data_IF_015944275764
#
_entry.id   IF_015944275764
#
_cell.length_a   1.000
_cell.length_b   1.000
_cell.length_c   1.000
_cell.angle_alpha   90.00
_cell.angle_beta   90.00
_cell.angle_gamma   90.00
#
_symmetry.space_group_name_H-M   'P 1'
#
loop_
_entity.id
_entity.type
_entity.pdbx_description
1 polymer ?
#
# COMPACT_ATOMS: atom_id res chain seq x y z
N UNK A 1 -16.75 -18.97 2.51
CA UNK A 1 -16.31 -17.69 2.02
C UNK A 1 -16.85 -17.09 0.81
N UNK A 2 -17.21 -15.86 0.46
CA UNK A 2 -17.25 -16.12 -1.47
C UNK A 2 -15.15 -16.16 -1.98
N UNK A 3 -15.38 -16.50 -3.05
CA UNK A 3 -14.53 -16.41 -3.57
C UNK A 3 -14.29 -15.28 -4.29
N UNK A 4 -12.90 -14.77 -4.38
CA UNK A 4 -12.30 -13.73 -5.24
C UNK A 4 -11.38 -13.51 -5.92
N UNK A 5 -11.53 -13.30 -7.57
CA UNK A 5 -10.41 -13.30 -8.34
C UNK A 5 -9.94 -11.94 -8.62
N UNK A 6 -8.36 -12.43 -8.49
CA UNK A 6 -7.35 -11.27 -8.75
C UNK A 6 -6.19 -11.61 -9.48
N UNK A 7 -6.38 -10.94 -10.96
CA UNK A 7 -5.13 -10.87 -12.07
C UNK A 7 -4.22 -10.09 -10.95
N UNK A 8 -2.95 -10.55 -11.43
CA UNK A 8 -1.61 -9.96 -11.30
C UNK A 8 -0.51 -10.71 -12.17
N UNK A 9 0.31 -9.72 -13.18
CA UNK A 9 0.71 -10.22 -13.92
C UNK A 9 0.57 -11.48 -14.97
N UNK A 10 -0.93 -10.99 -15.46
CA UNK A 10 -0.77 -12.14 -16.35
C UNK A 10 -1.76 -13.53 -15.84
N UNK A 11 -1.82 -13.73 -14.51
CA UNK A 11 -2.08 -14.87 -13.82
C UNK A 11 -3.37 -14.61 -12.95
N UNK A 12 -4.12 -15.06 -12.85
CA UNK A 12 -5.05 -14.80 -12.03
C UNK A 12 -5.44 -15.69 -10.84
N UNK A 13 -5.34 -15.19 -9.79
CA UNK A 13 -5.13 -15.99 -8.33
C UNK A 13 -6.18 -15.51 -7.51
N UNK A 14 -7.26 -17.12 -7.14
CA UNK A 14 -8.19 -16.98 -6.28
C UNK A 14 -7.83 -16.70 -4.86
N UNK A 15 -8.24 -16.19 -4.00
CA UNK A 15 -8.68 -16.20 -2.53
C UNK A 15 -9.81 -16.44 -2.14
N UNK A 16 -9.50 -17.68 -1.74
CA UNK A 16 -10.35 -18.39 -0.52
C UNK A 16 -9.97 -18.19 0.68
N UNK A 17 -9.35 -17.54 1.41
CA UNK A 17 -8.84 -17.29 2.18
C UNK A 17 -8.48 -15.93 2.66
N UNK A 18 -8.72 -15.00 3.48
CA UNK A 18 -7.66 -13.90 4.02
C UNK A 18 -6.17 -14.06 3.94
N UNK A 19 -6.21 -12.85 3.11
CA UNK A 19 -4.23 -12.89 2.97
C UNK A 19 -3.79 -12.04 3.95
N UNK A 20 -2.64 -12.53 4.67
CA UNK A 20 -2.12 -11.53 5.27
C UNK A 20 -0.75 -10.50 4.70
N UNK A 21 -0.88 -9.16 4.68
CA UNK A 21 0.07 -8.61 4.31
C UNK A 21 1.06 -8.29 5.59
N UNK A 22 2.57 -8.35 5.67
CA UNK A 22 3.35 -7.70 6.05
C UNK A 22 4.05 -6.71 5.68
N UNK A 23 4.40 -5.19 6.78
CA UNK A 23 4.72 -4.50 6.39
C UNK A 23 6.04 -4.43 6.83
N UNK A 24 6.77 -3.75 5.34
CA UNK A 24 8.31 -3.61 5.76
C UNK A 24 8.67 -1.81 5.55
N UNK A 25 8.72 -0.86 6.29
CA UNK A 25 8.91 -0.05 6.54
C UNK A 25 10.82 0.74 6.05
N UNK A 26 10.59 0.84 4.82
CA UNK A 26 12.55 1.49 4.40
C UNK A 26 12.94 2.68 4.83
N UNK A 27 12.53 2.97 6.43
CA UNK A 27 13.05 4.28 7.04
C UNK A 27 13.49 4.07 7.50
N UNK A 28 14.53 5.51 7.66
CA UNK A 28 16.08 5.37 8.54
C UNK A 28 15.75 4.78 9.90
N UNK A 29 15.14 5.05 11.02
CA UNK A 29 14.37 4.56 12.31
C UNK A 29 13.94 3.13 12.03
N UNK A 30 13.68 2.27 11.00
CA UNK A 30 13.52 0.74 10.62
C UNK A 30 14.44 -0.23 10.71
N UNK A 31 15.73 0.06 10.28
CA UNK A 31 17.33 -0.78 9.97
C UNK A 31 17.77 0.27 11.29
N UNK A 32 19.12 -0.87 11.53
CA UNK A 32 19.71 -0.33 12.47
C UNK A 32 20.89 0.64 12.47
N UNK A 33 20.98 2.20 13.06
CA UNK A 33 21.32 3.62 12.91
C UNK A 33 23.32 3.56 12.51
N UNK A 34 23.12 2.60 11.65
CA UNK A 34 24.67 2.20 11.02
C UNK A 34 24.81 1.58 9.67
N UNK A 35 24.23 1.01 9.11
CA UNK A 35 24.24 0.65 7.44
C UNK A 35 23.70 0.72 6.78
N UNK A 36 23.33 1.84 6.13
CA UNK A 36 22.50 1.51 4.77
C UNK A 36 23.38 0.49 3.48
N UNK A 37 24.21 0.17 3.94
CA UNK A 37 24.56 -0.99 3.05
C UNK A 37 24.29 -2.12 3.70
N UNK A 38 23.53 -2.26 4.39
CA UNK A 38 22.61 -3.51 4.84
C UNK A 38 21.44 -3.72 5.03
N UNK A 39 20.74 -2.48 4.74
CA UNK A 39 19.45 -2.13 4.46
C UNK A 39 18.36 -3.17 3.46
N UNK A 40 18.96 -3.87 2.22
CA UNK A 40 18.62 -4.59 0.96
C UNK A 40 18.08 -6.39 2.21
N UNK A 41 19.50 -6.35 2.39
CA UNK A 41 19.90 -7.62 3.28
C UNK A 41 18.73 -7.84 4.08
N UNK A 42 18.80 -6.88 5.23
CA UNK A 42 17.76 -6.64 6.32
C UNK A 42 16.18 -6.73 6.28
N UNK A 43 16.32 -5.93 4.59
CA UNK A 43 14.44 -6.50 3.95
C UNK A 43 14.17 -7.58 3.80
N UNK A 44 15.04 -7.84 3.14
CA UNK A 44 15.11 -9.19 2.65
C UNK A 44 15.07 -11.08 3.70
N UNK A 45 15.92 -10.39 4.92
CA UNK A 45 15.83 -11.24 5.52
C UNK A 45 14.65 -11.28 6.48
N UNK A 46 13.74 -9.95 6.87
CA UNK A 46 12.84 -9.85 7.40
C UNK A 46 11.30 -10.64 6.56
N UNK A 47 11.62 -10.03 5.23
CA UNK A 47 10.52 -10.41 4.25
C UNK A 47 10.25 -11.54 3.78
N UNK A 48 11.53 -12.60 4.17
CA UNK A 48 11.98 -14.14 4.51
C UNK A 48 10.82 -14.52 5.46
N UNK A 49 10.92 -14.17 6.63
CA UNK A 49 10.19 -14.36 8.43
C UNK A 49 9.12 -14.01 8.11
N UNK A 50 8.28 -12.77 7.46
CA UNK A 50 7.07 -12.76 7.41
C UNK A 50 6.57 -14.03 6.49
N UNK A 51 7.32 -13.88 5.11
CA UNK A 51 6.62 -15.00 4.46
C UNK A 51 6.19 -16.61 4.74
N UNK A 52 7.73 -16.87 5.30
CA UNK A 52 7.90 -17.98 6.59
C UNK A 52 6.68 -18.12 7.80
N UNK A 53 6.05 -17.14 8.06
CA UNK A 53 5.01 -16.95 9.15
C UNK A 53 3.70 -16.75 8.63
N UNK A 54 3.79 -16.39 6.77
CA UNK A 54 2.35 -16.83 6.55
C UNK A 54 2.14 -15.53 6.10
N UNK A 55 2.43 -14.73 5.73
CA UNK A 55 2.26 -13.61 4.93
C UNK A 55 2.75 -14.02 3.03
N UNK A 56 1.58 -13.41 2.70
CA UNK A 56 1.44 -13.84 1.06
C UNK A 56 1.20 -12.17 0.41
N UNK A 57 1.83 -11.38 0.48
CA UNK A 57 2.11 -9.77 0.52
C UNK A 57 2.97 -9.50 1.40
N UNK A 58 4.20 -8.44 0.79
CA UNK A 58 5.10 -7.72 1.35
C UNK A 58 4.64 -6.16 1.36
N UNK A 59 4.75 -5.37 2.16
CA UNK A 59 3.99 -4.00 1.53
C UNK A 59 5.84 -3.19 2.13
N UNK A 60 5.97 -2.21 1.18
CA UNK A 60 7.66 -1.93 1.23
C UNK A 60 6.95 -0.31 1.15
N UNK A 61 7.57 0.40 2.46
CA UNK A 61 7.13 1.64 1.88
C UNK A 61 8.80 2.38 2.32
N UNK A 62 8.74 3.81 2.08
CA UNK A 62 10.03 4.31 2.02
C UNK A 62 9.64 5.71 2.71
N UNK A 63 8.14 6.01 2.56
CA UNK A 63 8.11 7.14 2.99
C UNK A 63 7.34 7.04 4.82
N UNK A 64 7.23 7.82 5.90
CA UNK A 64 6.84 7.75 6.95
C UNK A 64 5.33 8.23 6.70
N UNK A 65 4.01 7.75 7.19
CA UNK A 65 2.77 8.53 7.34
C UNK A 65 2.76 8.58 8.92
N UNK A 66 3.76 8.40 9.60
CA UNK A 66 3.14 9.14 10.97
C UNK A 66 3.37 10.18 11.21
N UNK A 67 2.09 10.95 11.75
CA UNK A 67 2.26 12.26 12.49
C UNK A 67 3.68 12.84 12.97
N UNK A 68 4.02 13.62 12.79
CA UNK A 68 5.36 14.72 12.79
C UNK A 68 6.42 14.07 11.89
N UNK A 69 6.32 12.93 11.40
CA UNK A 69 7.54 12.86 10.31
C UNK A 69 8.10 13.86 9.50
N UNK A 70 9.40 13.46 8.94
CA UNK A 70 9.99 14.24 8.45
C UNK A 70 9.12 14.49 7.23
N UNK A 71 9.36 15.51 5.92
CA UNK A 71 8.74 15.19 4.77
C UNK A 71 9.71 14.81 4.17
N UNK A 72 9.70 13.46 3.18
CA UNK A 72 10.64 12.91 2.33
C UNK A 72 10.56 13.16 1.06
N UNK A 73 11.48 13.53 0.41
CA UNK A 73 11.61 13.91 -0.97
C UNK A 73 11.30 13.00 -1.66
N UNK A 74 10.69 13.05 -3.33
CA UNK A 74 10.77 11.52 -3.90
C UNK A 74 11.76 10.82 -4.05
N UNK A 75 12.94 11.83 -4.67
CA UNK A 75 14.48 11.71 -4.70
C UNK A 75 14.81 10.36 -3.49
N UNK A 76 14.62 10.95 -2.08
CA UNK A 76 14.83 10.21 -1.41
C UNK A 76 14.18 9.01 -0.69
N UNK A 77 12.51 9.03 -0.99
CA UNK A 77 11.77 7.64 -1.22
C UNK A 77 12.41 6.85 -1.89
N UNK A 78 12.61 6.81 -3.40
CA UNK A 78 13.47 6.27 -4.28
C UNK A 78 14.63 5.58 -3.72
N UNK A 79 15.62 6.50 -3.36
CA UNK A 79 16.51 5.89 -2.85
C UNK A 79 16.50 4.95 -2.12
N UNK A 80 15.40 4.95 -0.64
CA UNK A 80 15.03 4.11 0.51
C UNK A 80 15.00 2.10 -0.45
N UNK A 81 14.10 2.78 -1.34
CA UNK A 81 13.33 1.29 -2.23
C UNK A 81 14.37 0.65 -3.49
N UNK A 82 15.13 1.67 -4.30
CA UNK A 82 15.33 0.84 -5.39
C UNK A 82 16.07 -0.19 -5.08
N UNK A 83 17.18 -0.38 -4.40
CA UNK A 83 17.63 -1.69 -3.53
C UNK A 83 17.11 -2.74 -2.70
N UNK A 84 16.05 -2.41 -1.75
CA UNK A 84 15.19 -3.22 -1.43
C UNK A 84 14.21 -3.94 -1.98
N UNK A 85 13.22 -3.41 -2.99
CA UNK A 85 12.59 -4.08 -3.79
C UNK A 85 13.12 -5.10 -4.49
N UNK A 86 14.23 -5.40 -5.25
CA UNK A 86 15.29 -6.35 -6.35
C UNK A 86 15.62 -7.45 -4.69
N UNK A 87 16.00 -6.80 -3.90
CA UNK A 87 16.09 -7.83 -2.99
C UNK A 87 14.96 -8.52 -2.27
N UNK A 88 14.10 -7.67 -2.21
CA UNK A 88 12.77 -8.78 -1.81
C UNK A 88 12.44 -9.40 -2.81
N UNK A 89 12.04 -8.75 -3.59
CA UNK A 89 11.74 -9.90 -5.10
C UNK A 89 12.62 -11.25 -5.34
N UNK A 90 14.03 -11.21 -4.89
CA UNK A 90 15.21 -12.45 -4.99
C UNK A 90 14.05 -13.08 -3.79
N UNK A 91 13.71 -13.11 -2.94
CA UNK A 91 13.22 -13.79 -1.92
C UNK A 91 11.59 -14.42 -2.40
N UNK A 92 11.14 -13.77 -2.99
CA UNK A 92 10.14 -14.67 -3.64
C UNK A 92 10.17 -15.80 -4.20
N UNK A 93 11.12 -15.91 -4.87
CA UNK A 93 11.35 -17.19 -5.95
C UNK A 93 11.34 -18.07 -5.10
N UNK A 94 11.06 -18.57 -3.86
CA UNK A 94 11.53 -19.35 -2.70
C UNK A 94 9.98 -19.80 -2.31
N UNK A 95 8.61 -18.01 -2.35
CA UNK A 95 7.59 -18.63 -2.02
C UNK A 95 6.32 -17.94 -3.45
N UNK A 96 6.23 -18.93 -3.86
CA UNK A 96 5.54 -18.60 -5.43
C UNK A 96 3.97 -18.37 -4.81
N UNK A 97 3.48 -17.59 -5.70
CA UNK A 97 1.92 -17.23 -5.38
C UNK A 97 2.48 -15.83 -3.88
N UNK A 98 3.45 -15.02 -3.64
CA UNK A 98 3.44 -14.32 -3.03
C UNK A 98 4.10 -12.97 -3.66
N UNK A 99 3.42 -11.63 -3.20
CA UNK A 99 3.82 -10.47 -4.11
C UNK A 99 4.39 -9.08 -3.48
N UNK A 100 4.76 -8.65 -3.82
CA UNK A 100 5.10 -7.06 -2.93
C UNK A 100 4.25 -5.90 -3.65
N UNK A 101 3.81 -5.55 -2.48
CA UNK A 101 2.91 -4.05 -2.58
C UNK A 101 4.18 -3.48 -2.52
N UNK A 102 3.75 -1.72 -3.40
CA UNK A 102 4.56 -0.71 -2.74
C UNK A 102 3.48 0.34 -1.95
N UNK A 103 3.96 1.05 -1.04
CA UNK A 103 3.50 1.75 -0.31
C UNK A 103 3.61 3.31 -0.43
N UNK A 104 3.34 4.15 -1.43
CA UNK A 104 3.59 5.29 -1.90
C UNK A 104 1.66 5.64 -2.50
N UNK A 105 2.12 6.86 -2.45
CA UNK A 105 0.91 7.72 -3.22
C UNK A 105 1.49 8.84 -4.52
N UNK A 106 2.59 8.40 -4.65
CA UNK A 106 3.55 9.12 -5.68
C UNK A 106 3.67 8.10 -6.78
N UNK A 107 3.26 8.51 -8.38
CA UNK A 107 3.23 8.36 -9.79
C UNK A 107 4.77 8.16 -9.58
N UNK A 108 5.60 8.49 -9.87
CA UNK A 108 6.53 8.40 -10.54
C UNK A 108 7.63 7.45 -9.72
N UNK A 109 7.46 7.38 -8.26
CA UNK A 109 7.68 6.39 -7.25
C UNK A 109 7.22 4.53 -7.63
N UNK A 110 5.78 4.86 -7.77
CA UNK A 110 4.67 3.59 -7.92
C UNK A 110 5.40 2.95 -9.58
N UNK A 111 5.64 3.87 -10.68
CA UNK A 111 6.43 2.88 -11.83
C UNK A 111 7.49 2.76 -11.86
N UNK A 112 8.70 3.33 -10.71
CA UNK A 112 9.92 2.68 -10.92
C UNK A 112 9.75 1.73 -10.10
N UNK A 113 8.82 1.41 -8.74
CA UNK A 113 8.83 0.57 -8.09
C UNK A 113 8.45 -0.74 -8.70
N UNK A 114 7.39 -0.70 -9.70
CA UNK A 114 6.83 -1.91 -10.44
C UNK A 114 7.93 -2.27 -11.36
N UNK A 115 8.83 -1.34 -12.02
CA UNK A 115 9.99 -2.00 -13.08
C UNK A 115 11.06 -2.68 -12.28
N UNK A 116 11.03 -1.82 -11.10
CA UNK A 116 11.89 -2.97 -9.68
C UNK A 116 11.30 -4.08 -9.60
N UNK A 117 10.27 -4.48 -9.52
CA UNK A 117 10.04 -6.13 -9.02
C UNK A 117 8.67 -6.10 -8.28
N UNK A 118 8.40 -4.68 -8.07
CA UNK A 118 6.85 -4.17 -7.65
C UNK A 118 5.11 -5.10 -8.02
N UNK A 119 4.60 -5.90 -7.56
CA UNK A 119 3.40 -6.01 -7.84
C UNK A 119 1.90 -5.40 -7.85
N UNK A 120 2.05 -4.86 -6.78
CA UNK A 120 0.65 -3.93 -6.31
C UNK A 120 1.02 -2.74 -6.49
N UNK A 121 0.77 -1.50 -5.85
CA UNK A 121 0.22 -0.28 -5.68
C UNK A 121 -0.61 0.04 -4.43
N UNK A 122 -0.08 0.53 -3.11
CA UNK A 122 -0.84 0.65 -2.09
C UNK A 122 -0.83 2.14 -1.67
N UNK A 123 -1.81 2.72 -1.90
CA UNK A 123 -1.91 4.04 -2.43
C UNK A 123 -2.74 4.74 -1.13
N UNK A 124 -2.17 4.83 0.17
CA UNK A 124 -2.76 5.42 1.43
C UNK A 124 -3.57 7.19 1.00
N UNK A 125 -3.34 7.70 0.13
CA UNK A 125 -4.23 8.80 -0.63
C UNK A 125 -5.26 8.81 -1.36
N UNK A 126 -5.54 7.45 -2.27
CA UNK A 126 -6.37 7.13 -2.66
C UNK A 126 -6.71 8.30 -4.07
N UNK A 127 -5.12 8.39 -4.80
CA UNK A 127 -5.25 9.24 -5.51
C UNK A 127 -5.48 10.81 -5.27
N UNK A 128 -5.47 11.26 -4.10
CA UNK A 128 -5.83 12.95 -4.33
C UNK A 128 -4.32 13.33 -4.22
N UNK A 129 -3.07 12.80 -3.68
CA UNK A 129 -2.51 13.44 -3.40
C UNK A 129 -1.54 13.45 -4.91
N UNK A 130 -1.33 12.83 -5.45
CA UNK A 130 -1.26 12.34 -7.10
C UNK A 130 -1.94 11.46 -7.90
N UNK A 131 -2.95 11.98 -8.92
CA UNK A 131 -4.05 12.15 -9.36
C UNK A 131 -3.21 11.04 -10.89
N UNK A 132 -2.22 11.05 -11.25
CA UNK A 132 -1.05 10.11 -12.30
C UNK A 132 -1.08 8.67 -11.78
N UNK A 133 -0.82 8.69 -10.33
CA UNK A 133 -0.60 6.83 -9.40
C UNK A 133 -1.83 6.54 -10.62
N UNK A 134 -3.09 6.19 -10.85
CA UNK A 134 -4.17 5.60 -12.03
C UNK A 134 -3.52 5.57 -12.73
N UNK A 135 -3.23 6.09 -14.01
CA UNK A 135 -2.23 6.15 -14.81
C UNK A 135 -1.28 5.31 -14.98
N UNK A 136 -0.76 5.17 -13.84
CA UNK A 136 0.69 4.19 -13.69
C UNK A 136 -0.47 2.63 -13.33
N UNK A 137 -0.90 2.69 -12.41
CA UNK A 137 -1.40 1.26 -12.05
C UNK A 137 -2.49 0.83 -13.35
N UNK A 138 -3.09 1.47 -14.23
CA UNK A 138 -3.63 1.03 -15.82
C UNK A 138 -2.51 0.85 -16.63
N UNK A 139 -1.79 1.38 -16.90
CA UNK A 139 -0.34 0.98 -17.79
C UNK A 139 0.20 -0.30 -16.95
N UNK A 140 0.61 -0.64 -16.22
CA UNK A 140 0.81 -1.46 -15.33
C UNK A 140 -0.10 -3.09 -15.55
N UNK A 141 -1.41 -2.79 -15.16
CA UNK A 141 -2.60 -3.66 -15.79
C UNK A 141 -1.97 -4.39 -14.20
N UNK A 142 -1.51 -3.34 -12.81
CA UNK A 142 -1.29 -4.21 -11.57
C UNK A 142 -2.61 -3.79 -10.37
N UNK A 143 -2.83 -4.72 -9.65
CA UNK A 143 -3.70 -4.64 -8.50
C UNK A 143 -3.57 -3.18 -7.78
N UNK A 144 -4.17 -2.58 -7.17
CA UNK A 144 -4.48 -1.27 -6.55
C UNK A 144 -5.17 -1.03 -5.29
N UNK A 145 -4.51 -1.17 -4.16
CA UNK A 145 -5.01 -0.49 -2.80
C UNK A 145 -5.27 0.43 -2.71
N UNK A 146 -6.70 1.22 -2.56
CA UNK A 146 -6.97 2.80 -2.92
C UNK A 146 -7.60 2.56 -1.19
N UNK A 147 -7.35 3.94 -0.40
CA UNK A 147 -7.20 3.96 0.83
C UNK A 147 -8.02 5.35 1.14
N UNK A 148 -8.84 5.35 2.10
CA UNK A 148 -9.70 6.84 2.29
C UNK A 148 -8.53 7.44 3.44
N UNK A 149 -8.45 8.40 3.24
CA UNK A 149 -7.92 9.40 4.42
C UNK A 149 -8.55 11.14 4.33
N UNK A 150 -8.89 11.12 4.77
CA UNK A 150 -9.01 12.91 5.44
C UNK A 150 -8.13 13.85 5.60
N UNK A 151 -7.41 14.71 4.41
CA UNK A 151 -7.07 15.51 4.74
C UNK A 151 -5.25 14.77 4.09
N UNK A 152 -4.30 15.42 4.42
CA UNK A 152 -2.74 14.57 4.79
C UNK A 152 -1.85 13.55 5.34
N UNK A 153 -1.29 12.94 5.26
CA UNK A 153 -0.94 12.47 6.23
C UNK A 153 0.07 13.56 7.93
N UNK A 154 0.12 14.44 7.38
CA UNK A 154 0.77 15.88 8.02
C UNK A 154 -0.48 16.14 9.33
N UNK A 155 -1.66 16.38 8.26
CA UNK A 155 -2.51 16.92 9.04
C UNK A 155 -3.68 16.43 9.65
N UNK A 156 -4.10 15.01 9.08
CA UNK A 156 -5.24 14.06 9.33
C UNK A 156 -6.05 14.12 10.17
N UNK A 157 -4.59 13.83 11.54
CA UNK A 157 -5.31 13.86 12.94
C UNK A 157 -5.76 15.29 13.50
N UNK A 158 -5.67 16.47 13.12
CA UNK A 158 -6.05 17.76 13.30
C UNK A 158 -7.62 18.02 13.44
N UNK A 159 -8.42 17.26 13.12
CA UNK A 159 -9.66 17.48 13.38
C UNK A 159 -10.55 16.84 12.40
N UNK A 160 -10.32 15.59 12.65
CA UNK A 160 -11.20 14.65 11.53
C UNK A 160 -12.85 14.92 11.86
N UNK A 161 -13.50 15.05 11.03
CA UNK A 161 -14.72 16.10 10.41
C UNK A 161 -15.95 15.13 10.05
N UNK A 162 -16.52 14.47 10.25
CA UNK A 162 -17.08 13.38 9.84
C UNK A 162 -18.57 13.82 9.77
N UNK A 163 -19.91 13.96 8.81
CA UNK A 163 -21.28 13.78 9.24
C UNK A 163 -21.80 12.27 9.55
N UNK A 164 -21.18 11.26 8.61
CA UNK A 164 -21.31 10.27 9.55
C UNK A 164 -20.28 9.15 8.33
N UNK A 165 -19.09 8.73 9.80
CA UNK A 165 -17.99 8.29 8.90
C UNK A 165 -18.20 6.99 7.76
N UNK A 166 -18.94 6.07 8.29
CA UNK A 166 -19.07 4.98 7.10
C UNK A 166 -20.29 5.29 5.82
N UNK A 167 -20.78 6.83 6.17
CA UNK A 167 -21.34 6.76 4.63
C UNK A 167 -20.62 7.78 4.05
N UNK A 168 -19.44 8.83 4.40
CA UNK A 168 -18.86 9.68 4.14
C UNK A 168 -17.56 8.30 3.11
N UNK A 169 -17.27 7.74 3.63
CA UNK A 169 -16.51 6.54 3.05
C UNK A 169 -16.60 5.84 1.85
N UNK A 170 -18.17 5.09 2.19
CA UNK A 170 -19.21 4.46 0.98
C UNK A 170 -18.96 5.71 -0.23
N UNK A 171 -19.04 7.11 0.14
CA UNK A 171 -19.40 8.40 -0.62
C UNK A 171 -18.14 8.57 -1.66
N UNK A 172 -17.04 8.20 -0.71
CA UNK A 172 -15.89 8.65 -1.15
C UNK A 172 -14.96 7.64 -2.98
N UNK A 173 -15.58 6.14 -1.82
CA UNK A 173 -15.02 4.93 -2.56
C UNK A 173 -16.22 4.90 -3.68
N UNK A 174 -17.46 4.82 -3.69
CA UNK A 174 -18.57 5.37 -4.74
C UNK A 174 -18.25 6.32 -5.97
N UNK A 175 -17.25 7.37 -5.73
CA UNK A 175 -16.83 8.36 -6.75
C UNK A 175 -15.68 7.80 -7.36
N UNK A 176 -14.95 7.35 -6.78
CA UNK A 176 -13.61 6.95 -7.14
C UNK A 176 -13.99 5.53 -8.19
N UNK A 177 -14.08 4.63 -7.54
CA UNK A 177 -14.69 3.25 -8.06
C UNK A 177 -14.22 3.39 -10.08
N UNK A 178 -15.73 3.62 -9.96
CA UNK A 178 -16.14 3.65 -11.66
C UNK A 178 -15.05 4.90 -12.24
N UNK A 179 -14.59 5.62 -11.66
CA UNK A 179 -12.96 5.98 -12.46
C UNK A 179 -12.23 5.41 -12.77
N UNK A 180 -11.49 4.60 -11.81
CA UNK A 180 -10.55 3.52 -12.09
C UNK A 180 -10.91 2.30 -12.68
N UNK A 181 -11.99 2.25 -12.27
CA UNK A 181 -12.85 0.94 -13.69
C UNK A 181 -12.68 1.27 -15.00
N UNK A 182 -13.51 2.70 -15.46
CA UNK A 182 -12.39 2.91 -16.74
C UNK A 182 -11.47 3.45 -16.99
N UNK A 183 -10.83 3.42 -16.57
CA UNK A 183 -9.48 3.62 -16.63
C UNK A 183 -8.94 2.05 -17.03
N UNK A 184 -9.39 1.12 -16.70
CA UNK A 184 -8.69 -0.25 -16.76
C UNK A 184 -8.50 -0.90 -15.23
N UNK A 185 -8.66 -0.14 -14.24
CA UNK A 185 -8.15 -0.80 -13.13
C UNK A 185 -9.14 -1.88 -12.74
N UNK A 186 -8.94 -2.94 -12.52
CA UNK A 186 -9.98 -4.00 -11.88
C UNK A 186 -10.30 -4.63 -11.00
N UNK A 187 -8.58 -4.70 -10.64
CA UNK A 187 -8.54 -5.31 -9.43
C UNK A 187 -8.04 -4.60 -8.39
N UNK A 188 -9.51 -3.86 -7.63
CA UNK A 188 -9.07 -2.76 -6.65
C UNK A 188 -9.13 -3.31 -5.23
N UNK A 189 -8.80 -3.39 -4.22
CA UNK A 189 -9.00 -3.42 -2.91
C UNK A 189 -8.95 -2.34 -2.04
N UNK A 190 -10.01 -2.11 -1.00
CA UNK A 190 -10.47 -0.94 -0.69
C UNK A 190 -9.89 -1.02 0.73
N UNK A 191 -9.40 -0.26 1.20
CA UNK A 191 -8.83 0.03 2.66
C UNK A 191 -9.75 1.06 2.80
N UNK A 192 -10.26 0.79 4.16
CA UNK A 192 -11.33 2.13 4.69
C UNK A 192 -10.56 3.04 5.58
N UNK A 193 -8.93 2.83 5.69
CA UNK A 193 -8.32 3.81 6.50
C UNK A 193 -8.29 4.13 8.18
N UNK A 194 -8.26 2.72 8.72
CA UNK A 194 -8.09 2.38 10.23
C UNK A 194 -6.92 3.41 10.73
N UNK A 195 -7.09 4.75 11.20
CA UNK A 195 -5.97 5.32 12.64
C UNK A 195 -5.83 6.45 11.44
N UNK A 196 -6.12 6.80 10.28
CA UNK A 196 -6.15 7.76 9.40
C UNK A 196 -6.97 8.53 9.21
N UNK A 197 -6.56 9.93 9.52
CA UNK A 197 -7.66 10.72 10.20
C UNK A 197 -8.79 10.66 10.83
N UNK A 198 -9.10 9.59 11.55
CA UNK A 198 -10.62 9.24 11.95
C UNK A 198 -10.35 8.95 13.69
N UNK A 199 -11.65 9.47 14.75
CA UNK A 199 -11.45 9.12 16.31
C UNK A 199 -11.47 7.87 16.57
N UNK A 200 -10.95 7.44 17.67
CA UNK A 200 -11.51 6.33 17.91
C UNK A 200 -12.34 5.62 17.88
N UNK A 201 -13.60 6.41 18.34
CA UNK A 201 -14.89 6.43 17.95
C UNK A 201 -15.37 5.57 16.18
N UNK A 202 -14.91 6.70 15.95
CA UNK A 202 -15.23 6.51 14.35
C UNK A 202 -14.39 5.09 14.18
N UNK A 203 -13.08 4.57 14.17
CA UNK A 203 -12.78 3.36 14.25
C UNK A 203 -13.43 2.11 14.53
N UNK A 204 -14.05 2.04 15.82
CA UNK A 204 -15.04 1.44 16.15
C UNK A 204 -16.07 1.29 15.51
N UNK A 205 -16.77 2.57 15.03
CA UNK A 205 -17.81 2.44 14.05
C UNK A 205 -17.65 1.98 12.81
N UNK A 206 -16.81 2.35 12.06
CA UNK A 206 -16.45 1.54 10.81
C UNK A 206 -15.94 -0.15 11.25
N UNK A 207 -15.55 -0.41 12.26
CA UNK A 207 -15.26 -1.87 12.44
C UNK A 207 -15.85 -2.60 12.52
N UNK A 208 -17.38 -1.89 13.05
CA UNK A 208 -18.74 -2.45 13.52
C UNK A 208 -19.76 -2.47 12.08
N UNK A 209 -19.32 -1.73 11.52
CA UNK A 209 -20.31 -1.67 10.26
C UNK A 209 -19.18 -1.97 8.79
N UNK A 210 -18.60 -2.98 9.15
CA UNK A 210 -17.58 -2.98 7.92
C UNK A 210 -17.86 -4.17 6.72
N UNK A 211 -19.29 -4.98 7.35
CA UNK A 211 -19.89 -5.80 6.42
C UNK A 211 -21.40 -5.54 5.78
#
# INVERSE_FOLDING_TARGET
MPEFLLQCQGTIHTLSTPWIMGILNSTPDSFYAGSRLNAPREAAERARAMLTSGARIIDIGGYSSRPGADPVTPEQEWNRLKEVIPAVAEVLNDFPGSFISVDTFRADIADKALLAGAHWINDISGGNLDPEIFNVAATHRCPYIIMHMQGDPSTMQLNPAYSHVTQDIITFFSEKLPRLHDMGIHDTIIDVGFGFGKTLEQNYQLLRELH
#
